data_IF_522858585243
#
_entry.id   IF_522858585243
#
_cell.length_a   1.000
_cell.length_b   1.000
_cell.length_c   1.000
_cell.angle_alpha   90.00
_cell.angle_beta   90.00
_cell.angle_gamma   90.00
#
_symmetry.space_group_name_H-M   'P 1'
#
loop_
_entity.id
_entity.type
_entity.pdbx_description
1 polymer ?
#
# COMPACT_ATOMS: atom_id res chain seq x y z
N UNK A 1 3.58 29.43 -69.10
CA UNK A 1 2.17 29.70 -69.08
C UNK A 1 1.65 30.78 -67.90
N UNK A 2 1.21 32.09 -67.87
CA UNK A 2 0.14 32.80 -66.67
C UNK A 2 0.82 32.86 -65.11
N UNK A 3 1.41 33.74 -64.81
CA UNK A 3 1.30 34.18 -63.55
C UNK A 3 -0.19 35.49 -63.47
N UNK A 4 -0.24 36.35 -62.63
CA UNK A 4 -0.46 36.33 -61.36
C UNK A 4 -1.44 36.33 -60.87
N UNK A 5 -2.23 36.57 -59.04
CA UNK A 5 -2.49 37.52 -58.74
C UNK A 5 -3.58 37.74 -57.28
N UNK A 6 -3.80 38.42 -56.87
CA UNK A 6 -4.45 38.06 -55.18
C UNK A 6 -5.85 39.24 -54.75
N UNK A 7 -6.50 38.87 -53.12
CA UNK A 7 -7.45 39.92 -52.97
C UNK A 7 -7.21 39.52 -51.29
N UNK A 8 -7.09 40.39 -50.72
CA UNK A 8 -7.73 41.60 -50.06
C UNK A 8 -8.49 40.98 -48.69
N UNK A 9 -8.05 41.14 -47.85
CA UNK A 9 -8.93 42.56 -46.51
C UNK A 9 -10.11 42.13 -46.11
N UNK A 10 -10.12 42.46 -44.49
CA UNK A 10 -11.06 41.96 -43.67
C UNK A 10 -12.20 42.78 -42.94
N UNK A 11 -12.28 42.65 -42.07
CA UNK A 11 -13.13 43.97 -40.99
C UNK A 11 -14.30 43.69 -40.93
N UNK A 12 -15.67 44.27 -39.87
CA UNK A 12 -15.91 43.81 -38.33
C UNK A 12 -17.48 44.02 -38.62
N UNK A 13 -18.22 43.75 -36.74
CA UNK A 13 -18.63 44.81 -36.50
C UNK A 13 -20.18 44.44 -35.85
N UNK A 14 -20.43 44.70 -35.04
CA UNK A 14 -21.12 45.43 -33.83
C UNK A 14 -22.39 44.00 -33.54
N UNK A 15 -23.05 44.22 -32.04
CA UNK A 15 -22.63 44.95 -30.77
C UNK A 15 -23.57 44.52 -29.96
N UNK A 16 -23.18 44.69 -28.54
CA UNK A 16 -24.40 44.36 -27.72
C UNK A 16 -25.59 45.55 -27.63
N UNK A 17 -25.94 45.18 -26.26
CA UNK A 17 -27.67 45.95 -26.36
C UNK A 17 -28.69 45.34 -25.13
N UNK A 18 -29.06 46.15 -24.04
CA UNK A 18 -29.53 45.74 -23.03
C UNK A 18 -30.82 45.79 -22.40
N UNK A 19 -31.02 45.06 -21.87
CA UNK A 19 -32.45 44.98 -20.75
C UNK A 19 -34.14 45.47 -21.06
N UNK A 20 -34.84 45.60 -19.80
CA UNK A 20 -34.76 45.41 -18.67
C UNK A 20 -35.92 44.48 -17.88
N UNK A 21 -35.50 44.53 -16.47
CA UNK A 21 -36.63 43.84 -15.22
C UNK A 21 -37.24 44.58 -14.81
N UNK A 22 -38.49 44.16 -14.79
CA UNK A 22 -39.46 45.03 -13.78
C UNK A 22 -40.00 44.00 -12.99
N UNK A 23 -40.10 43.72 -11.73
CA UNK A 23 -40.23 43.29 -10.38
C UNK A 23 -42.00 43.03 -10.29
N UNK A 24 -42.52 42.15 -9.27
CA UNK A 24 -43.72 42.54 -8.41
C UNK A 24 -43.22 41.34 -7.44
N UNK A 25 -43.46 41.65 -5.76
CA UNK A 25 -42.71 41.39 -4.76
C UNK A 25 -44.19 40.26 -4.15
N UNK A 26 -44.20 40.36 -2.61
CA UNK A 26 -43.55 39.31 -2.06
C UNK A 26 -45.05 38.49 -1.04
N UNK A 27 -44.40 37.12 -0.31
CA UNK A 27 -44.72 36.74 0.77
C UNK A 27 -44.90 35.16 1.24
N UNK A 28 -43.73 34.89 1.72
CA UNK A 28 -43.89 34.07 3.70
C UNK A 28 -44.51 33.19 3.88
N UNK A 29 -44.37 32.57 4.94
CA UNK A 29 -43.17 31.29 5.54
C UNK A 29 -43.38 30.01 6.05
N UNK A 30 -42.30 29.72 6.98
CA UNK A 30 -42.07 28.50 7.30
C UNK A 30 -42.61 27.50 7.64
N UNK A 31 -41.62 26.19 7.60
CA UNK A 31 -41.58 25.49 8.56
C UNK A 31 -39.89 24.76 9.17
N UNK A 32 -39.36 25.50 9.93
CA UNK A 32 -38.48 24.27 10.39
C UNK A 32 -38.82 23.10 11.07
N UNK A 33 -38.33 22.34 10.48
CA UNK A 33 -38.12 21.11 11.76
C UNK A 33 -36.82 20.55 12.19
N UNK A 34 -36.82 20.69 13.18
CA UNK A 34 -35.48 20.21 14.07
C UNK A 34 -35.93 19.14 13.83
N UNK A 35 -34.81 18.32 13.31
CA UNK A 35 -34.53 16.59 13.60
C UNK A 35 -33.25 16.33 14.70
N UNK A 36 -33.44 15.53 15.15
CA UNK A 36 -32.91 15.38 16.05
C UNK A 36 -31.44 14.81 15.41
N UNK A 37 -30.72 15.36 16.64
CA UNK A 37 -28.83 15.09 15.90
C UNK A 37 -28.93 13.05 16.60
N UNK A 38 -28.43 12.55 15.57
CA UNK A 38 -28.45 11.04 16.03
C UNK A 38 -26.90 11.03 15.41
N UNK A 39 -26.27 10.78 16.33
CA UNK A 39 -24.69 10.19 16.84
C UNK A 39 -24.85 9.02 15.99
N UNK A 40 -24.01 9.12 14.61
CA UNK A 40 -24.11 7.48 14.08
C UNK A 40 -22.31 8.03 13.58
N UNK A 41 -21.58 7.18 14.35
CA UNK A 41 -21.15 5.96 15.11
C UNK A 41 -20.22 5.42 14.08
N UNK A 42 -19.25 5.76 14.26
CA UNK A 42 -17.75 4.99 13.44
C UNK A 42 -18.04 3.86 13.24
N UNK A 43 -17.99 3.57 12.06
CA UNK A 43 -17.49 2.31 11.14
C UNK A 43 -17.25 2.88 9.54
N UNK A 44 -16.58 3.52 9.18
CA UNK A 44 -15.57 3.88 7.77
C UNK A 44 -14.38 3.31 7.60
N UNK A 45 -13.34 2.80 8.76
CA UNK A 45 -12.13 2.15 8.86
C UNK A 45 -12.37 0.56 8.33
N UNK A 46 -12.86 -0.03 7.54
CA UNK A 46 -12.92 -1.46 6.89
C UNK A 46 -13.91 -1.60 5.50
N UNK A 47 -13.69 -0.73 4.88
CA UNK A 47 -13.88 -1.17 3.62
C UNK A 47 -13.28 -1.01 2.13
N UNK A 48 -12.19 -1.26 2.02
CA UNK A 48 -11.40 -1.72 0.69
C UNK A 48 -11.04 -3.11 0.80
N UNK A 49 -10.95 -4.11 1.72
CA UNK A 49 -10.87 -5.86 1.35
C UNK A 49 -11.99 -6.26 0.77
N UNK A 50 -13.15 -5.32 0.74
CA UNK A 50 -14.38 -6.13 0.23
C UNK A 50 -14.68 -5.81 -1.33
N UNK A 51 -14.01 -4.89 -1.74
CA UNK A 51 -14.23 -4.21 -3.67
C UNK A 51 -13.57 -5.01 -4.33
N UNK A 52 -12.79 -5.96 -4.12
CA UNK A 52 -11.58 -6.79 -5.01
C UNK A 52 -12.36 -7.85 -5.20
N UNK A 53 -13.66 -8.53 -4.12
CA UNK A 53 -13.88 -9.52 -4.41
C UNK A 53 -15.09 -9.41 -5.19
N UNK A 54 -15.92 -8.42 -5.93
CA UNK A 54 -17.20 -8.42 -6.33
C UNK A 54 -17.43 -8.38 -7.32
N UNK A 55 -16.45 -7.22 -8.21
CA UNK A 55 -16.77 -6.95 -9.07
C UNK A 55 -16.02 -7.99 -10.53
N UNK A 56 -15.03 -8.77 -10.03
CA UNK A 56 -14.51 -9.69 -11.10
C UNK A 56 -14.36 -11.12 -10.65
N UNK A 57 -14.46 -11.25 -9.31
CA UNK A 57 -15.26 -13.06 -9.02
C UNK A 57 -15.93 -13.42 -9.92
N UNK A 58 -17.51 -12.58 -11.08
CA UNK A 58 -18.31 -12.87 -12.00
C UNK A 58 -17.21 -13.50 -12.96
N UNK A 59 -16.14 -13.11 -13.63
CA UNK A 59 -15.28 -13.21 -14.47
C UNK A 59 -14.28 -14.23 -14.32
N UNK A 60 -14.17 -14.56 -13.07
CA UNK A 60 -12.99 -15.23 -13.34
C UNK A 60 -14.45 -16.58 -12.51
N UNK A 61 -15.22 -16.45 -12.63
CA UNK A 61 -16.06 -17.64 -12.08
C UNK A 61 -17.16 -17.75 -13.05
N UNK A 62 -17.26 -17.27 -14.11
CA UNK A 62 -17.70 -17.73 -15.18
C UNK A 62 -17.70 -18.48 -16.20
N UNK A 63 -16.04 -18.85 -15.86
CA UNK A 63 -15.33 -20.26 -16.78
C UNK A 63 -15.80 -21.61 -15.88
N UNK A 64 -16.08 -21.78 -14.45
CA UNK A 64 -16.03 -22.94 -13.50
C UNK A 64 -16.86 -22.79 -13.07
N UNK A 65 -18.00 -23.64 -13.26
CA UNK A 65 -19.45 -24.05 -12.76
C UNK A 65 -19.98 -25.35 -13.75
N UNK A 66 -20.09 -26.24 -13.58
CA UNK A 66 -19.68 -27.43 -12.82
C UNK A 66 -19.86 -28.69 -12.93
N UNK A 67 -19.07 -29.79 -12.23
CA UNK A 67 -19.91 -31.42 -12.36
C UNK A 67 -19.02 -31.88 -10.71
N UNK A 68 -20.25 -32.40 -10.30
CA UNK A 68 -20.37 -32.81 -8.73
C UNK A 68 -18.69 -33.60 -8.32
N UNK A 69 -18.51 -33.61 -6.92
CA UNK A 69 -17.88 -35.15 -6.42
C UNK A 69 -17.51 -34.59 -4.95
N UNK A 70 -18.34 -35.06 -4.01
CA UNK A 70 -17.97 -34.71 -2.66
C UNK A 70 -16.96 -35.79 -1.70
N UNK A 71 -16.37 -35.04 -0.47
CA UNK A 71 -15.96 -35.93 0.78
C UNK A 71 -15.09 -34.82 1.70
N UNK A 72 -15.44 -34.51 2.74
CA UNK A 72 -15.45 -34.87 3.87
C UNK A 72 -14.08 -35.51 4.39
N UNK A 73 -13.14 -35.42 5.50
CA UNK A 73 -13.40 -35.31 6.53
C UNK A 73 -11.86 -35.23 7.43
N UNK A 74 -11.55 -34.26 8.28
CA UNK A 74 -11.51 -34.17 9.69
C UNK A 74 -9.85 -34.43 10.58
N UNK A 75 -10.24 -33.28 11.25
CA UNK A 75 -9.21 -33.08 12.87
C UNK A 75 -8.11 -33.66 13.31
N UNK A 76 -7.48 -32.86 13.75
CA UNK A 76 -5.98 -33.66 14.65
C UNK A 76 -5.23 -32.17 15.97
N UNK A 77 -5.48 -32.67 16.64
CA UNK A 77 -5.78 -31.69 18.16
C UNK A 77 -4.49 -32.32 18.67
N UNK A 78 -3.49 -30.96 19.26
CA UNK A 78 -2.67 -30.59 20.29
C UNK A 78 -1.72 -31.27 20.39
N UNK A 79 -0.03 -31.09 21.02
CA UNK A 79 0.20 -30.92 22.47
C UNK A 79 1.31 -29.90 22.58
N UNK A 80 1.43 -28.92 23.58
CA UNK A 80 2.85 -28.00 23.98
C UNK A 80 4.14 -29.13 24.44
N UNK A 81 4.71 -29.29 24.61
CA UNK A 81 5.66 -29.10 25.85
C UNK A 81 6.97 -28.08 25.44
N UNK A 82 7.16 -27.85 27.07
CA UNK A 82 8.00 -26.56 27.58
C UNK A 82 9.28 -27.51 27.83
N UNK A 83 10.43 -26.87 27.77
CA UNK A 83 11.88 -27.41 28.44
C UNK A 83 12.32 -26.01 28.84
N UNK A 84 13.41 -26.07 29.59
CA UNK A 84 13.36 -25.27 31.05
C UNK A 84 14.92 -24.29 30.79
N UNK A 85 14.75 -22.81 31.25
CA UNK A 85 15.45 -21.38 31.65
C UNK A 85 17.11 -21.96 32.27
N UNK A 86 17.80 -22.09 31.88
CA UNK A 86 19.24 -22.03 32.68
C UNK A 86 19.60 -20.53 33.38
N UNK A 87 20.24 -20.40 34.61
CA UNK A 87 20.39 -19.69 35.86
C UNK A 87 21.59 -18.56 34.84
N UNK A 88 20.87 -17.29 35.56
CA UNK A 88 22.24 -16.38 35.84
C UNK A 88 23.29 -16.50 36.04
N UNK A 89 24.52 -15.88 35.29
CA UNK A 89 25.79 -15.53 36.13
C UNK A 89 25.88 -14.09 35.94
N UNK A 90 26.05 -13.66 37.48
CA UNK A 90 26.51 -12.32 37.65
C UNK A 90 27.94 -12.13 37.85
N UNK A 91 27.56 -10.81 36.68
CA UNK A 91 29.20 -9.76 36.62
C UNK A 91 28.86 -8.41 37.50
N UNK A 92 30.22 -7.97 37.91
CA UNK A 92 30.13 -7.29 38.53
C UNK A 92 30.44 -5.58 38.20
N UNK A 93 29.88 -4.52 38.69
CA UNK A 93 29.47 -3.32 37.82
C UNK A 93 31.11 -2.70 37.63
N UNK A 94 31.03 -1.82 36.55
CA UNK A 94 32.45 -0.72 36.47
C UNK A 94 32.08 0.05 36.88
N UNK A 95 33.26 1.14 37.02
CA UNK A 95 33.22 2.70 38.12
C UNK A 95 32.09 2.96 37.17
N UNK A 96 31.13 4.49 37.96
CA UNK A 96 29.92 5.68 37.22
C UNK A 96 31.30 6.23 36.38
N UNK A 97 31.00 6.44 35.24
CA UNK A 97 30.91 7.40 34.05
C UNK A 97 30.35 8.09 34.73
N UNK A 98 30.77 9.32 34.43
CA UNK A 98 30.51 11.06 34.84
C UNK A 98 28.99 10.65 34.17
N UNK A 99 27.91 11.62 34.40
CA UNK A 99 26.59 11.71 33.62
C UNK A 99 26.92 12.60 32.12
N UNK A 100 27.46 12.32 30.88
CA UNK A 100 27.05 12.67 29.85
C UNK A 100 26.17 13.22 30.14
N UNK A 101 26.22 15.02 29.63
CA UNK A 101 24.76 15.62 29.66
C UNK A 101 24.47 15.39 28.40
N UNK A 102 23.10 14.57 27.91
CA UNK A 102 22.89 14.01 26.84
C UNK A 102 21.71 15.12 26.12
N UNK A 103 22.55 16.16 25.39
CA UNK A 103 22.67 16.89 24.98
C UNK A 103 21.91 16.63 24.01
N UNK A 104 20.25 17.41 23.58
CA UNK A 104 19.56 16.67 22.83
C UNK A 104 19.91 16.77 21.17
N UNK A 105 19.80 15.82 20.46
CA UNK A 105 20.25 15.91 19.02
C UNK A 105 20.09 17.10 18.34
N UNK A 106 20.64 17.85 17.27
CA UNK A 106 20.81 18.59 16.77
C UNK A 106 19.57 18.47 15.28
N UNK A 107 19.33 19.26 14.51
CA UNK A 107 18.66 18.98 13.38
C UNK A 107 19.65 18.13 12.55
N UNK A 108 20.62 18.70 12.44
CA UNK A 108 21.51 18.19 11.74
C UNK A 108 22.30 16.25 11.96
N UNK A 109 22.41 16.39 13.12
CA UNK A 109 22.63 15.19 14.01
C UNK A 109 20.89 13.88 13.16
N UNK A 110 19.77 14.57 13.41
CA UNK A 110 18.66 13.91 13.28
C UNK A 110 18.92 13.42 11.37
N UNK A 111 19.02 14.00 10.26
CA UNK A 111 19.07 14.64 9.43
C UNK A 111 20.31 13.11 8.99
N UNK A 112 21.27 13.03 9.86
CA UNK A 112 22.57 12.32 9.27
C UNK A 112 21.97 10.75 9.77
N UNK A 113 21.84 10.73 10.72
CA UNK A 113 20.72 9.34 11.36
C UNK A 113 19.71 8.69 10.21
N UNK A 114 18.26 9.77 9.49
CA UNK A 114 17.96 9.27 8.72
C UNK A 114 18.56 9.07 7.54
N UNK A 115 19.49 9.40 7.11
CA UNK A 115 20.00 8.96 5.56
C UNK A 115 21.06 7.79 5.80
N UNK A 116 21.08 7.78 7.03
CA UNK A 116 21.48 6.14 7.14
C UNK A 116 21.04 5.01 6.44
N UNK A 117 19.79 5.02 6.14
CA UNK A 117 18.99 4.41 5.77
C UNK A 117 18.20 4.78 4.42
N UNK A 118 18.43 3.58 3.25
CA UNK A 118 18.02 3.84 1.91
C UNK A 118 16.84 4.38 1.69
N UNK A 119 15.55 4.20 2.50
CA UNK A 119 14.06 4.49 2.45
C UNK A 119 14.05 6.09 2.64
N UNK A 120 14.82 6.80 3.32
CA UNK A 120 14.97 8.16 4.16
C UNK A 120 16.02 8.89 2.76
N UNK A 121 16.59 8.66 2.27
CA UNK A 121 17.52 8.82 1.14
C UNK A 121 16.82 9.27 -0.29
N UNK A 122 16.07 8.16 -0.58
CA UNK A 122 14.91 8.10 -1.62
C UNK A 122 14.11 9.24 -1.03
N UNK A 123 13.70 9.06 -0.49
CA UNK A 123 12.45 10.13 0.50
C UNK A 123 12.48 11.36 0.19
N UNK A 124 13.99 11.96 0.71
CA UNK A 124 14.23 13.49 0.82
C UNK A 124 14.82 13.61 -1.04
N UNK A 125 15.37 12.48 -1.60
CA UNK A 125 15.31 13.03 -2.98
C UNK A 125 13.95 13.27 -3.91
N UNK A 126 13.10 12.66 -3.13
CA UNK A 126 11.52 13.09 -4.33
C UNK A 126 10.17 13.77 -3.14
N UNK A 127 10.71 14.13 -1.90
CA UNK A 127 10.25 14.75 -0.98
C UNK A 127 11.02 15.59 -0.10
N UNK A 128 11.77 16.46 -0.78
CA UNK A 128 12.58 17.35 0.37
C UNK A 128 11.99 18.22 1.50
N UNK A 129 11.15 18.84 0.83
CA UNK A 129 10.35 19.83 1.96
C UNK A 129 9.60 18.83 2.73
N UNK A 130 8.58 17.94 2.38
CA UNK A 130 7.87 17.04 3.61
C UNK A 130 9.01 16.23 4.32
N UNK A 131 10.14 15.67 3.56
CA UNK A 131 11.39 15.04 4.36
C UNK A 131 12.01 16.18 5.22
N UNK A 132 12.05 17.57 5.37
CA UNK A 132 12.48 18.47 6.04
C UNK A 132 11.52 18.72 7.39
N UNK A 133 10.42 18.65 7.26
CA UNK A 133 9.16 18.96 8.31
C UNK A 133 9.50 16.92 9.14
N UNK A 134 9.70 15.72 8.83
CA UNK A 134 10.27 14.85 9.56
C UNK A 134 11.34 15.10 10.14
N UNK A 135 12.24 15.99 9.81
CA UNK A 135 13.94 15.96 10.68
C UNK A 135 13.22 16.77 11.80
N UNK A 136 12.32 17.95 11.83
CA UNK A 136 12.02 18.72 12.45
C UNK A 136 11.66 18.21 13.46
N UNK A 137 10.28 17.00 13.66
CA UNK A 137 9.16 16.34 14.03
C UNK A 137 10.35 15.40 14.93
N UNK A 138 11.21 14.82 14.51
CA UNK A 138 12.28 13.99 15.17
C UNK A 138 13.19 14.59 16.16
N UNK A 139 13.49 15.42 15.76
CA UNK A 139 14.16 16.66 16.91
C UNK A 139 13.22 16.92 18.06
N UNK A 140 11.87 17.34 17.71
CA UNK A 140 11.38 17.91 18.62
C UNK A 140 10.81 16.34 19.71
N UNK A 141 10.18 15.45 19.28
CA UNK A 141 9.87 14.26 19.35
C UNK A 141 11.20 13.66 20.70
N UNK A 142 12.06 13.50 20.04
CA UNK A 142 13.52 13.42 21.00
C UNK A 142 13.31 14.27 22.55
N UNK A 143 13.07 15.81 22.02
CA UNK A 143 12.96 16.90 23.13
C UNK A 143 12.46 16.44 23.98
N UNK A 144 11.06 15.82 23.93
CA UNK A 144 10.16 15.43 24.37
C UNK A 144 10.16 13.92 25.12
N UNK A 145 11.64 13.77 25.27
CA UNK A 145 11.92 12.13 25.70
C UNK A 145 11.11 11.10 25.26
N UNK A 146 10.52 11.17 24.21
CA UNK A 146 9.62 10.16 23.61
C UNK A 146 10.74 8.72 23.47
N UNK A 147 10.16 7.38 23.50
CA UNK A 147 11.24 6.48 22.90
C UNK A 147 11.05 6.30 21.78
N UNK A 148 12.53 5.84 20.91
CA UNK A 148 12.97 5.51 19.82
C UNK A 148 11.41 4.51 19.06
N UNK A 149 11.13 3.82 20.09
CA UNK A 149 9.34 2.80 19.08
C UNK A 149 8.65 3.69 19.10
N UNK A 150 8.14 4.84 19.58
CA UNK A 150 7.23 5.77 19.67
C UNK A 150 7.66 6.80 18.15
N UNK A 151 8.98 7.32 18.04
CA UNK A 151 9.51 7.83 17.00
C UNK A 151 9.48 7.05 15.62
N UNK A 152 9.90 5.82 15.68
CA UNK A 152 9.72 4.97 14.82
C UNK A 152 8.42 4.51 14.37
N UNK A 153 7.44 4.63 15.57
CA UNK A 153 6.03 4.55 14.49
C UNK A 153 5.80 5.78 14.32
N UNK A 154 5.66 6.63 14.72
CA UNK A 154 5.73 7.93 14.36
C UNK A 154 6.08 8.02 12.81
N UNK A 155 7.01 7.50 12.58
CA UNK A 155 7.98 7.99 11.24
C UNK A 155 7.29 6.94 10.17
N UNK A 156 7.42 5.60 10.45
CA UNK A 156 6.30 5.01 9.52
C UNK A 156 5.16 4.95 9.32
N UNK A 157 3.78 5.55 10.28
CA UNK A 157 2.62 6.33 9.61
C UNK A 157 3.22 7.31 8.80
N UNK A 158 3.69 7.98 8.98
CA UNK A 158 4.18 9.18 7.92
C UNK A 158 4.66 8.93 6.38
N UNK A 159 5.29 8.16 6.69
CA UNK A 159 5.86 7.52 5.28
C UNK A 159 4.58 6.48 4.75
N UNK A 160 3.43 5.91 5.85
CA UNK A 160 2.40 5.55 5.32
C UNK A 160 1.17 6.19 4.39
N UNK A 161 0.74 7.31 5.23
CA UNK A 161 0.05 8.37 4.74
C UNK A 161 0.90 9.34 3.96
N UNK A 162 2.45 9.93 3.51
CA UNK A 162 2.39 10.20 2.09
C UNK A 162 2.80 9.38 0.87
N UNK A 163 2.45 7.69 1.47
CA UNK A 163 2.28 6.65 0.17
C UNK A 163 0.44 6.75 -0.14
N UNK A 164 -0.42 7.02 0.55
CA UNK A 164 -1.40 6.72 0.20
C UNK A 164 -1.79 8.13 -0.33
N UNK A 165 -1.48 9.18 0.02
CA UNK A 165 -1.66 10.64 -0.62
C UNK A 165 -1.20 10.57 -2.00
N UNK A 166 -0.13 9.45 -2.25
CA UNK A 166 0.18 9.60 -3.31
C UNK A 166 0.24 8.46 -4.73
N UNK A 167 -0.91 7.75 -4.03
CA UNK A 167 -1.31 6.37 -4.17
C UNK A 167 -1.77 6.47 -5.93
N UNK A 168 -2.44 7.32 -6.57
CA UNK A 168 -2.42 7.71 -7.92
C UNK A 168 -1.71 7.79 -8.75
N UNK A 169 -0.28 8.26 -8.09
CA UNK A 169 0.76 8.39 -8.97
C UNK A 169 1.93 6.71 -9.13
N UNK A 170 1.83 6.35 -8.20
CA UNK A 170 2.42 4.90 -7.92
C UNK A 170 1.74 4.46 -9.34
N UNK A 171 0.05 4.39 -8.73
CA UNK A 171 -0.24 3.37 -10.27
C UNK A 171 -0.15 3.76 -11.44
N UNK A 172 0.22 5.13 -11.27
CA UNK A 172 0.22 6.09 -13.26
C UNK A 172 2.17 5.71 -13.13
N UNK A 173 2.87 5.26 -12.78
CA UNK A 173 4.13 4.32 -13.03
C UNK A 173 4.27 3.76 -14.33
N UNK A 174 5.19 3.18 -15.38
CA UNK A 174 5.66 2.14 -16.62
C UNK A 174 5.51 0.99 -15.54
N UNK A 175 5.15 0.14 -16.22
CA UNK A 175 5.00 -1.62 -16.14
C UNK A 175 6.65 -1.92 -15.94
N UNK A 176 7.57 -1.67 -16.60
CA UNK A 176 8.69 -2.08 -15.30
C UNK A 176 8.68 -1.97 -14.07
N UNK A 177 8.20 -0.48 -13.28
CA UNK A 177 7.93 -0.17 -11.95
C UNK A 177 6.82 -0.97 -10.95
N UNK A 178 5.91 -1.23 -11.98
CA UNK A 178 5.19 -2.09 -11.15
C UNK A 178 5.84 -3.09 -11.06
N UNK A 179 6.64 -4.10 -11.72
CA UNK A 179 6.91 -5.07 -11.84
C UNK A 179 8.21 -5.28 -10.55
N UNK A 180 8.91 -4.60 -10.14
CA UNK A 180 9.73 -3.91 -9.34
C UNK A 180 8.95 -3.49 -8.00
N UNK A 181 7.86 -3.13 -8.12
CA UNK A 181 6.73 -3.32 -6.62
C UNK A 181 6.60 -4.20 -6.48
N UNK A 182 6.11 -4.96 -7.09
CA UNK A 182 5.43 -6.42 -6.73
C UNK A 182 6.69 -7.60 -6.67
N UNK A 183 7.61 -7.40 -7.00
CA UNK A 183 9.02 -8.11 -6.69
C UNK A 183 9.15 -7.98 -5.42
N UNK A 184 9.41 -6.30 -5.10
CA UNK A 184 10.03 -6.33 -3.59
C UNK A 184 9.05 -6.44 -2.77
N UNK A 185 7.74 -6.34 -3.05
CA UNK A 185 6.99 -6.69 -1.95
C UNK A 185 7.00 -8.08 -1.83
N UNK A 186 7.14 -9.10 -2.84
CA UNK A 186 7.01 -10.22 -2.59
C UNK A 186 8.16 -10.63 -2.16
N UNK A 187 9.09 -9.99 -1.79
CA UNK A 187 10.61 -10.17 -1.31
C UNK A 187 10.66 -10.07 0.07
N UNK A 188 9.68 -9.03 0.79
CA UNK A 188 9.41 -8.60 1.75
C UNK A 188 8.42 -9.72 2.64
N UNK A 189 7.40 -10.41 1.61
CA UNK A 189 6.97 -11.20 2.36
C UNK A 189 7.30 -12.35 2.60
N UNK A 190 7.61 -13.09 1.80
CA UNK A 190 8.99 -14.21 2.27
C UNK A 190 9.64 -14.05 3.34
N UNK A 191 10.26 -13.20 3.44
CA UNK A 191 11.74 -12.75 4.22
C UNK A 191 10.17 -12.60 6.26
N UNK A 192 9.53 -11.78 5.64
CA UNK A 192 8.17 -11.66 7.00
C UNK A 192 8.12 -13.42 7.35
N UNK A 193 7.92 -14.22 6.28
CA UNK A 193 7.19 -15.53 6.57
C UNK A 193 8.66 -16.33 6.96
N UNK A 194 9.78 -16.05 7.02
CA UNK A 194 10.89 -16.75 7.59
C UNK A 194 10.35 -17.03 9.35
N UNK A 195 10.17 -16.42 10.23
CA UNK A 195 10.23 -16.13 11.56
C UNK A 195 8.47 -17.02 11.35
N UNK A 196 7.52 -17.38 10.57
CA UNK A 196 6.19 -18.13 10.71
C UNK A 196 5.43 -17.17 9.88
N UNK A 197 4.14 -17.31 9.81
CA UNK A 197 3.31 -16.94 9.27
C UNK A 197 2.67 -15.67 9.86
N UNK A 198 2.75 -15.66 11.50
CA UNK A 198 1.84 -14.45 12.28
C UNK A 198 2.53 -13.20 11.70
N UNK A 199 4.05 -12.62 11.21
CA UNK A 199 4.62 -11.82 11.02
C UNK A 199 4.07 -11.55 9.65
N UNK A 200 4.37 -12.43 8.40
CA UNK A 200 3.29 -11.93 7.20
C UNK A 200 1.96 -11.62 7.42
N UNK A 201 1.33 -12.77 7.97
CA UNK A 201 -0.37 -12.11 7.86
C UNK A 201 -0.43 -10.88 8.39
N UNK A 202 -0.01 -10.42 9.99
CA UNK A 202 0.24 -9.15 10.27
C UNK A 202 0.78 -7.94 9.47
N UNK A 203 1.67 -8.16 8.83
CA UNK A 203 2.25 -7.39 7.61
C UNK A 203 0.64 -7.21 6.68
N UNK A 204 0.07 -8.35 5.84
CA UNK A 204 -1.00 -8.55 4.79
C UNK A 204 -2.28 -7.63 5.75
N UNK A 205 -2.07 -7.70 6.80
CA UNK A 205 -3.77 -7.27 7.69
C UNK A 205 -3.38 -5.52 7.77
N UNK A 206 -2.20 -5.13 8.15
CA UNK A 206 -1.95 -3.83 8.52
C UNK A 206 -0.82 -3.02 8.05
N UNK A 207 -0.17 -3.81 7.08
CA UNK A 207 0.64 -3.30 6.27
C UNK A 207 1.83 -2.67 7.37
N UNK A 208 2.99 -1.36 6.46
CA UNK A 208 4.02 -1.02 7.53
C UNK A 208 3.49 -0.79 8.65
N UNK A 209 2.37 -0.78 9.60
CA UNK A 209 1.93 -0.25 10.83
C UNK A 209 2.25 -1.43 11.11
N UNK A 210 1.95 -2.56 11.09
CA UNK A 210 2.24 -3.86 11.93
C UNK A 210 3.36 -3.85 12.76
N UNK A 211 3.17 -4.44 14.16
CA UNK A 211 3.83 -4.03 15.30
C UNK A 211 5.12 -4.99 15.31
N UNK A 212 4.99 -5.98 14.12
CA UNK A 212 6.97 -6.60 13.85
C UNK A 212 7.41 -5.86 12.66
N UNK A 213 6.34 -4.93 11.79
CA UNK A 213 7.31 -4.00 10.88
C UNK A 213 7.72 -2.99 11.49
N UNK A 214 7.41 -2.25 12.29
CA UNK A 214 7.79 -1.38 13.79
C UNK A 214 8.69 -1.69 14.21
N UNK A 215 8.77 -2.81 14.62
CA UNK A 215 10.35 -3.32 15.41
C UNK A 215 11.32 -3.32 14.51
N UNK A 216 10.92 -3.92 13.73
CA UNK A 216 11.80 -4.31 12.26
C UNK A 216 12.68 -2.86 11.93
N UNK A 217 11.65 -2.14 11.88
CA UNK A 217 12.74 -0.68 10.93
C UNK A 217 13.81 0.05 12.24
N UNK A 218 13.13 -0.55 13.37
CA UNK A 218 14.32 0.32 14.41
C UNK A 218 15.57 -0.57 14.43
N UNK A 219 15.68 -1.47 13.57
CA UNK A 219 17.40 -2.55 13.05
C UNK A 219 17.82 -2.72 11.79
N UNK A 220 18.60 -1.67 11.90
CA UNK A 220 18.95 -2.07 9.75
C UNK A 220 19.16 -3.42 9.58
N UNK A 221 19.45 -4.51 10.19
CA UNK A 221 19.70 -5.30 10.22
C UNK A 221 19.04 -6.55 9.39
N UNK A 222 17.67 -5.82 9.87
CA UNK A 222 16.44 -6.76 9.93
C UNK A 222 14.95 -5.76 9.24
N UNK A 223 15.36 -4.66 8.45
CA UNK A 223 14.46 -3.63 7.76
C UNK A 223 14.58 -3.35 6.01
N UNK A 224 15.88 -4.62 5.67
CA UNK A 224 16.27 -4.38 4.23
C UNK A 224 15.24 -4.29 3.35
N UNK A 225 14.50 -5.50 3.31
CA UNK A 225 12.87 -6.17 2.52
C UNK A 225 12.07 -4.91 2.73
N UNK A 226 11.94 -4.62 3.82
CA UNK A 226 10.67 -3.50 4.04
C UNK A 226 11.17 -2.01 3.47
N UNK A 227 12.63 -1.98 3.57
CA UNK A 227 12.73 -0.71 3.22
C UNK A 227 12.88 -0.22 1.56
N UNK A 228 13.28 -1.86 0.92
CA UNK A 228 13.59 -1.97 -0.60
C UNK A 228 11.60 -1.92 -1.38
N UNK A 229 11.11 -2.29 -0.44
CA UNK A 229 9.08 -2.46 -1.07
C UNK A 229 9.42 -0.36 -0.63
N UNK A 230 9.68 0.13 0.23
CA UNK A 230 8.90 1.54 0.51
C UNK A 230 9.51 2.45 -0.84
N UNK A 231 11.39 1.50 -1.12
CA UNK A 231 11.91 2.32 -2.04
C UNK A 231 11.35 2.18 -3.35
N UNK A 232 10.41 0.95 -3.43
CA UNK A 232 9.84 0.66 -4.82
C UNK A 232 8.69 1.80 -5.10
N UNK A 233 7.70 1.52 -4.19
CA UNK A 233 7.04 1.98 -4.21
C UNK A 233 7.43 3.77 -4.52
N UNK A 234 8.07 4.61 -3.48
CA UNK A 234 8.43 5.55 -3.99
C UNK A 234 9.02 5.85 -4.69
N UNK A 235 9.77 5.12 -5.94
CA UNK A 235 10.75 5.24 -6.98
C UNK A 235 9.31 5.00 -8.35
N UNK A 236 8.16 3.95 -7.88
CA UNK A 236 6.73 4.45 -8.88
C UNK A 236 5.92 5.55 -8.44
N UNK A 237 5.56 6.29 -7.55
CA UNK A 237 5.53 7.49 -7.14
C UNK A 237 5.88 8.73 -7.97
N UNK A 238 7.21 8.75 -7.74
CA UNK A 238 8.24 10.09 -8.77
C UNK A 238 7.77 9.13 -9.59
N UNK A 239 7.83 8.29 -10.59
CA UNK A 239 8.15 8.25 -11.86
C UNK A 239 6.55 8.62 -12.34
N UNK A 240 5.13 8.29 -11.71
CA UNK A 240 4.07 8.53 -12.04
C UNK A 240 3.72 9.72 -12.24
N UNK A 241 4.28 10.30 -11.27
CA UNK A 241 4.10 12.22 -11.47
C UNK A 241 4.92 12.75 -12.30
N UNK A 242 6.06 12.23 -12.60
CA UNK A 242 7.26 12.99 -13.97
C UNK A 242 6.66 12.40 -15.26
N UNK A 243 5.86 11.42 -15.35
CA UNK A 243 5.55 10.55 -16.35
C UNK A 243 4.22 9.58 -16.61
N UNK A 244 3.31 9.74 -16.52
CA UNK A 244 1.82 9.36 -16.04
C UNK A 244 1.96 7.96 -16.88
N UNK A 245 1.47 7.04 -17.16
CA UNK A 245 1.18 5.73 -17.78
C UNK A 245 -0.48 5.68 -17.93
N UNK A 246 -0.86 5.21 -18.93
CA UNK A 246 -2.22 4.68 -19.10
C UNK A 246 -2.19 2.60 -19.18
N UNK A 247 -2.90 2.12 -18.36
CA UNK A 247 -2.86 1.26 -17.71
C UNK A 247 -4.37 0.88 -18.43
N UNK A 248 -4.38 -0.60 -19.10
CA UNK A 248 -6.08 -0.69 -19.61
C UNK A 248 -6.17 -2.22 -18.87
N UNK A 249 -7.34 -2.26 -18.36
CA UNK A 249 -8.02 -2.78 -17.36
C UNK A 249 -7.46 -4.45 -17.94
N UNK A 250 -7.53 -5.56 -17.67
CA UNK A 250 -7.02 -7.20 -17.24
C UNK A 250 -8.41 -7.49 -18.16
N UNK A 251 -8.23 -8.36 -19.07
CA UNK A 251 -9.13 -9.31 -19.84
C UNK A 251 -9.94 -10.80 -19.44
N UNK A 252 -10.23 -11.62 -19.90
CA UNK A 252 -10.30 -13.03 -19.65
C UNK A 252 -9.16 -13.65 -19.81
N UNK A 253 -8.93 -13.46 -20.70
CA UNK A 253 -7.34 -13.99 -21.39
C UNK A 253 -6.10 -13.96 -20.71
N UNK A 254 -6.03 -12.84 -19.68
CA UNK A 254 -4.94 -12.42 -18.94
C UNK A 254 -5.32 -13.17 -17.57
N UNK A 255 -6.39 -13.52 -17.08
CA UNK A 255 -6.73 -14.22 -15.85
C UNK A 255 -6.76 -15.93 -16.24
N UNK A 256 -6.98 -16.20 -17.44
CA UNK A 256 -7.10 -17.53 -18.23
C UNK A 256 -5.05 -17.92 -17.48
N UNK A 257 -4.17 -16.63 -18.10
CA UNK A 257 -2.78 -17.15 -17.78
C UNK A 257 -2.61 -17.57 -16.18
N UNK A 258 -2.80 -16.37 -15.64
CA UNK A 258 -2.61 -16.43 -14.38
C UNK A 258 -2.92 -17.73 -14.08
N UNK A 259 -3.77 -17.66 -14.08
CA UNK A 259 -4.58 -19.67 -13.33
C UNK A 259 -3.54 -20.60 -13.71
N UNK A 260 -3.20 -20.28 -15.47
CA UNK A 260 -1.87 -21.21 -15.77
C UNK A 260 -0.98 -21.41 -14.45
N UNK A 261 -0.27 -20.01 -14.81
CA UNK A 261 0.82 -19.82 -13.42
C UNK A 261 0.45 -20.64 -11.73
N UNK A 262 -0.47 -19.90 -11.29
CA UNK A 262 -0.92 -20.05 -9.95
C UNK A 262 -1.17 -22.26 -10.10
N UNK A 263 -1.55 -22.79 -11.20
CA UNK A 263 -1.65 -23.67 -11.36
C UNK A 263 -0.55 -25.00 -11.31
N UNK A 264 0.97 -24.12 -11.66
CA UNK A 264 2.26 -24.95 -11.73
C UNK A 264 2.48 -24.80 -10.18
N UNK A 265 2.32 -23.75 -9.40
CA UNK A 265 2.02 -24.02 -8.35
C UNK A 265 1.41 -24.52 -7.19
N UNK A 266 0.59 -25.26 -7.91
CA UNK A 266 -0.16 -26.73 -7.22
C UNK A 266 -1.67 -26.08 -6.74
N UNK A 267 -1.75 -25.04 -7.30
CA UNK A 267 -3.42 -24.63 -6.64
C UNK A 267 -4.40 -24.91 -7.40
N UNK A 268 -5.37 -25.53 -6.46
CA UNK A 268 -6.61 -26.02 -6.86
C UNK A 268 -7.53 -24.93 -7.26
N UNK A 269 -8.44 -25.71 -7.84
CA UNK A 269 -10.19 -25.06 -8.16
C UNK A 269 -10.58 -24.32 -6.29
N UNK A 270 -10.15 -25.33 -5.46
CA UNK A 270 -10.66 -25.06 -3.93
C UNK A 270 -9.65 -24.00 -3.18
N UNK A 271 -8.68 -24.00 -3.91
CA UNK A 271 -7.82 -22.48 -3.79
C UNK A 271 -8.51 -21.16 -4.03
N UNK A 272 -8.03 -21.71 -4.97
CA UNK A 272 -8.38 -20.24 -6.39
C UNK A 272 -9.94 -19.63 -6.01
N UNK A 273 -10.88 -20.23 -5.43
CA UNK A 273 -12.30 -20.25 -4.74
C UNK A 273 -11.73 -19.33 -3.13
N UNK A 274 -11.34 -19.99 -2.19
CA UNK A 274 -10.23 -19.65 -1.52
C UNK A 274 -9.98 -18.45 -1.25
N UNK A 275 -9.13 -18.53 -2.23
CA UNK A 275 -8.45 -17.06 -2.73
C UNK A 275 -9.40 -16.01 -2.92
N UNK A 276 -10.09 -15.98 -3.65
CA UNK A 276 -11.18 -15.04 -4.51
C UNK A 276 -12.23 -14.67 -3.12
N UNK A 277 -12.45 -15.48 -2.35
CA UNK A 277 -13.15 -14.88 -1.22
C UNK A 277 -12.66 -14.27 0.01
N UNK A 278 -12.69 -13.12 0.30
CA UNK A 278 -11.82 -12.35 1.37
C UNK A 278 -12.31 -12.51 2.48
N UNK A 279 -13.41 -13.03 2.83
CA UNK A 279 -14.47 -13.84 4.27
C UNK A 279 -13.85 -14.92 4.69
N UNK A 280 -13.88 -16.30 3.43
CA UNK A 280 -13.15 -17.34 4.02
C UNK A 280 -11.53 -17.09 4.11
N UNK A 281 -11.28 -16.43 3.33
CA UNK A 281 -9.37 -16.48 3.68
C UNK A 281 -8.67 -15.77 4.76
N UNK A 282 -10.01 -14.65 5.15
CA UNK A 282 -9.81 -14.36 6.28
C UNK A 282 -9.70 -15.50 7.95
N UNK A 283 -10.54 -16.06 7.51
CA UNK A 283 -10.86 -17.16 8.31
C UNK A 283 -9.61 -18.51 8.12
N UNK A 284 -8.97 -18.28 7.28
CA UNK A 284 -7.91 -19.74 6.90
C UNK A 284 -6.51 -19.24 7.85
N UNK A 285 -5.83 -20.24 7.80
CA UNK A 285 -4.73 -20.52 8.45
C UNK A 285 -3.51 -19.36 7.92
N UNK A 286 -3.15 -18.53 8.93
CA UNK A 286 -2.23 -17.36 8.48
C UNK A 286 -0.80 -17.91 7.74
N UNK A 287 -0.73 -18.87 8.23
CA UNK A 287 -0.11 -19.09 7.14
C UNK A 287 0.06 -19.61 5.95
N UNK A 288 -1.03 -20.23 6.08
CA UNK A 288 -2.00 -20.37 4.68
C UNK A 288 -2.11 -19.26 3.65
N UNK A 289 -2.62 -18.15 3.79
CA UNK A 289 -2.65 -16.75 3.95
C UNK A 289 -1.65 -16.04 3.05
N UNK A 290 -1.03 -16.24 4.20
CA UNK A 290 0.94 -15.75 3.27
C UNK A 290 0.86 -16.31 2.41
N UNK A 291 1.44 -17.85 2.58
CA UNK A 291 1.85 -18.54 1.09
C UNK A 291 1.38 -18.26 -0.43
N UNK A 292 -0.50 -18.41 0.27
CA UNK A 292 -1.22 -17.29 -1.32
C UNK A 292 -1.02 -16.72 -1.45
N UNK A 293 -0.58 -15.84 -1.02
CA UNK A 293 -0.51 -14.52 -1.17
C UNK A 293 1.15 -14.52 -2.49
N UNK A 294 1.92 -15.17 -1.77
CA UNK A 294 3.31 -14.99 -1.73
C UNK A 294 3.08 -15.61 -3.61
N UNK A 295 2.21 -17.32 -3.98
CA UNK A 295 2.11 -17.92 -4.46
C UNK A 295 1.35 -16.49 -6.02
N UNK A 296 0.52 -16.02 -5.60
CA UNK A 296 -0.06 -15.07 -6.19
C UNK A 296 0.60 -14.18 -6.73
N UNK A 297 1.69 -13.15 -6.07
CA UNK A 297 2.87 -12.68 -6.71
C UNK A 297 3.65 -13.49 -7.13
N UNK A 298 4.11 -14.33 -6.98
CA UNK A 298 4.87 -15.01 -7.86
C UNK A 298 4.20 -15.43 -9.56
N UNK A 299 3.51 -15.82 -9.14
CA UNK A 299 2.89 -16.21 -10.22
C UNK A 299 2.16 -15.01 -11.36
N UNK A 300 2.43 -13.97 -10.77
CA UNK A 300 2.26 -12.61 -11.67
C UNK A 300 3.32 -12.15 -12.64
N UNK A 301 4.42 -12.20 -11.66
CA UNK A 301 5.74 -12.52 -12.13
C UNK A 301 6.42 -13.46 -12.88
N UNK A 302 5.66 -14.58 -13.34
CA UNK A 302 6.11 -15.39 -13.74
C UNK A 302 5.22 -15.41 -15.13
N UNK A 303 4.19 -14.87 -15.39
CA UNK A 303 3.61 -14.45 -16.81
C UNK A 303 4.50 -13.27 -18.12
N UNK A 304 5.03 -14.25 -18.96
CA UNK A 304 5.57 -14.15 -20.04
C UNK A 304 5.33 -13.02 -20.91
N UNK A 305 3.65 -13.10 -21.27
CA UNK A 305 3.22 -12.27 -21.77
C UNK A 305 2.70 -10.58 -21.40
N UNK A 306 4.20 -9.90 -21.63
CA UNK A 306 4.22 -8.45 -20.82
C UNK A 306 2.43 -7.72 -20.97
N UNK A 307 2.65 -7.77 -21.97
CA UNK A 307 0.96 -6.78 -21.95
C UNK A 307 -0.41 -7.59 -20.98
N UNK A 308 0.06 -8.77 -20.78
CA UNK A 308 -0.58 -9.46 -19.47
C UNK A 308 -0.42 -9.05 -18.71
N UNK A 309 0.70 -9.64 -17.93
CA UNK A 309 1.08 -9.40 -16.82
C UNK A 309 1.49 -7.40 -16.65
N UNK A 310 1.44 -6.94 -17.12
CA UNK A 310 1.04 -5.07 -16.69
C UNK A 310 -0.26 -5.21 -16.71
N UNK A 311 -1.27 -5.35 -17.25
CA UNK A 311 -2.50 -5.41 -17.37
C UNK A 311 -2.83 -5.87 -15.64
N UNK A 312 -2.80 -7.44 -15.65
CA UNK A 312 -2.94 -7.89 -13.86
C UNK A 312 -2.18 -6.86 -12.79
N UNK A 313 -0.83 -7.06 -13.14
CA UNK A 313 -0.23 -6.35 -11.76
C UNK A 313 -0.51 -4.86 -11.48
N UNK A 314 -1.22 -3.90 -12.76
CA UNK A 314 -1.76 -2.80 -12.48
C UNK A 314 -2.94 -3.04 -11.17
N UNK A 315 -3.79 -4.20 -11.94
CA UNK A 315 -4.92 -4.25 -10.83
C UNK A 315 -4.67 -4.44 -9.88
N UNK A 316 -3.42 -5.67 -9.43
CA UNK A 316 -3.25 -6.69 -8.36
C UNK A 316 -2.27 -5.79 -7.73
N UNK A 317 -1.69 -4.33 -7.70
CA UNK A 317 -1.05 -3.29 -6.92
C UNK A 317 -1.78 -2.16 -6.45
N UNK A 318 -3.31 -2.27 -6.90
CA UNK A 318 -3.89 -1.20 -6.12
C UNK A 318 -4.27 -1.17 -4.64
N UNK A 319 -4.46 -2.58 -3.90
CA UNK A 319 -4.05 -2.65 -2.46
C UNK A 319 -2.97 -2.15 -2.27
N UNK A 320 -1.69 -2.82 -2.41
CA UNK A 320 -0.39 -3.32 -2.23
C UNK A 320 0.10 -1.39 -2.10
N UNK A 321 -0.45 -0.54 -3.07
CA UNK A 321 0.17 1.17 -3.00
C UNK A 321 -0.93 1.59 -1.96
N UNK A 322 -2.26 1.22 -2.19
CA UNK A 322 -2.89 1.94 -1.08
C UNK A 322 -3.12 1.79 0.16
N UNK A 323 -2.53 0.52 0.33
CA UNK A 323 -2.69 -0.09 1.84
C UNK A 323 -4.89 0.03 2.05
#
# INVERSE_FOLDING_TARGET
MAAPGPHLGPDPRIAAGPGPSVHHEPAAPARRRKAPLIAVGLLVMGGVGAWLGSQYTEQIFALVQPQDGASTSENGTTTANLAPQAEDKKAAPPPAAAPEATSVPTLQDVDRTLQGRTVWVSVKQEFPEWYQSRVADVARLTGEKKSDADITSYLVNQLVQLRRENAQHALAASSPRHKDLAAAFLANLRDLAREGGDGCYDFISRGETSPIVIRRMQDPAQSAQIEAQLVAVFAAIAEGRKAPAQHTAPVKTDYDLLAGELGRLGWTQADMQLFANPRELAQAPRERVCSMLQDWFAAHLAIQDQASQQRLLFETLKPVVSG
#
